data_IF_275864065258
#
_entry.id   IF_275864065258
#
_cell.length_a   1.000
_cell.length_b   1.000
_cell.length_c   1.000
_cell.angle_alpha   90.00
_cell.angle_beta   90.00
_cell.angle_gamma   90.00
#
_symmetry.space_group_name_H-M   'P 1'
#
loop_
_entity.id
_entity.type
_entity.pdbx_description
1 polymer ?
#
# COMPACT_ATOMS: atom_id res chain seq x y z
N UNK A 1 -15.03 -7.43 -0.67
CA UNK A 1 -13.65 -8.01 -0.10
C UNK A 1 -12.47 -6.59 -0.62
N UNK A 2 -12.18 -7.13 0.47
CA UNK A 2 -10.52 -5.99 0.41
C UNK A 2 -9.71 -5.73 -0.12
N UNK A 3 -9.36 -5.05 -0.55
CA UNK A 3 -8.30 -4.74 -1.95
C UNK A 3 -6.99 -3.82 -0.54
N UNK A 4 -5.90 -4.19 -0.53
CA UNK A 4 -4.63 -3.38 0.05
C UNK A 4 -4.50 -2.18 -0.90
N UNK A 5 -4.47 -1.13 -0.78
CA UNK A 5 -3.89 -0.08 -1.80
C UNK A 5 -2.79 0.79 -1.20
N UNK A 6 -1.54 0.46 -2.37
CA UNK A 6 -0.10 1.06 -2.13
C UNK A 6 0.21 2.16 -2.97
N UNK A 7 0.73 3.21 -1.48
CA UNK A 7 1.47 4.26 -2.23
C UNK A 7 1.48 4.77 -3.76
N UNK A 8 1.89 4.11 -3.87
CA UNK A 8 2.03 3.87 -5.50
C UNK A 8 0.63 4.63 -6.19
N UNK A 9 -0.44 4.05 -6.28
CA UNK A 9 -1.88 4.35 -6.73
C UNK A 9 -2.49 5.36 -6.16
N UNK A 10 -2.76 5.52 -4.54
CA UNK A 10 -2.72 7.01 -3.91
C UNK A 10 -1.95 8.19 -4.52
N UNK A 11 -0.74 8.05 -4.52
CA UNK A 11 0.20 8.87 -4.84
C UNK A 11 -0.19 9.44 -6.25
N UNK A 12 -0.39 8.44 -7.10
CA UNK A 12 -0.82 8.83 -8.83
C UNK A 12 -2.14 8.80 -8.95
N UNK A 13 -3.13 8.81 -8.38
CA UNK A 13 -4.31 9.57 -7.80
C UNK A 13 -4.69 11.07 -7.70
N UNK A 14 -3.59 11.21 -6.54
CA UNK A 14 -3.41 12.35 -6.44
C UNK A 14 -2.64 13.63 -6.92
N UNK A 15 -2.23 13.08 -7.93
CA UNK A 15 -1.20 13.90 -8.99
C UNK A 15 -1.27 14.23 -10.15
N UNK A 16 -2.01 14.86 -10.74
CA UNK A 16 -2.86 15.24 -12.15
C UNK A 16 -1.82 15.20 -13.11
N UNK A 17 -0.07 15.04 -12.63
CA UNK A 17 1.05 14.93 -13.69
C UNK A 17 1.68 13.75 -13.95
N UNK A 18 1.26 12.97 -13.00
CA UNK A 18 1.39 11.72 -12.82
C UNK A 18 0.78 10.79 -13.96
N UNK A 19 1.75 10.28 -14.78
CA UNK A 19 1.18 9.24 -15.65
C UNK A 19 0.10 8.30 -15.69
N UNK A 20 0.31 7.52 -14.55
CA UNK A 20 -0.79 6.61 -13.96
C UNK A 20 -2.16 7.35 -13.49
N UNK A 21 -2.23 8.88 -13.37
CA UNK A 21 -3.13 9.40 -12.77
C UNK A 21 -4.59 8.57 -13.17
N UNK A 22 -4.71 8.29 -14.32
CA UNK A 22 -6.10 8.10 -14.77
C UNK A 22 -6.35 6.72 -14.26
N UNK A 23 -5.46 5.52 -14.24
CA UNK A 23 -5.42 4.38 -13.97
C UNK A 23 -5.49 4.53 -12.97
N UNK A 24 -5.35 5.07 -11.93
CA UNK A 24 -5.58 4.65 -10.67
C UNK A 24 -6.64 5.35 -10.29
N UNK A 25 -6.91 6.67 -10.86
CA UNK A 25 -8.78 6.72 -10.35
C UNK A 25 -9.76 5.74 -11.04
N UNK A 26 -9.21 5.27 -12.19
CA UNK A 26 -10.51 3.99 -12.53
C UNK A 26 -10.21 2.69 -11.79
N UNK A 27 -8.66 2.35 -11.27
CA UNK A 27 -8.75 1.31 -10.00
C UNK A 27 -9.34 1.75 -9.18
N UNK A 28 -9.00 2.68 -8.33
CA UNK A 28 -10.13 3.30 -6.93
C UNK A 28 -11.56 3.45 -7.17
N UNK A 29 -12.38 3.55 -8.68
CA UNK A 29 -13.80 3.71 -8.33
C UNK A 29 -13.91 2.23 -8.48
N UNK A 30 -12.92 0.86 -8.62
CA UNK A 30 -13.54 -0.44 -9.20
C UNK A 30 -13.51 -1.11 -7.83
N UNK A 31 -12.94 -0.44 -6.71
CA UNK A 31 -12.45 -0.90 -5.67
C UNK A 31 -13.78 -1.02 -4.72
N UNK A 32 -14.21 -1.86 -3.69
CA UNK A 32 -15.47 -1.84 -3.16
C UNK A 32 -15.02 -1.53 -2.00
N UNK A 33 -14.03 -2.09 -1.31
CA UNK A 33 -13.34 -2.05 0.39
C UNK A 33 -11.86 -1.37 -0.22
N UNK A 34 -11.51 -0.58 -0.25
CA UNK A 34 -9.92 -0.04 -0.15
C UNK A 34 -9.71 -0.05 1.26
N UNK A 35 -8.48 -0.34 1.68
CA UNK A 35 -8.01 -0.29 2.89
C UNK A 35 -6.66 0.07 2.69
N UNK A 36 -5.74 0.51 3.86
CA UNK A 36 -4.13 1.09 4.20
C UNK A 36 -3.68 0.44 5.09
N UNK A 37 -2.74 0.73 5.68
CA UNK A 37 -2.00 1.09 7.16
C UNK A 37 -1.58 2.12 7.11
N UNK A 38 -1.37 2.53 8.49
CA UNK A 38 -0.81 3.55 8.81
C UNK A 38 0.31 4.13 8.22
N UNK A 39 1.77 3.40 8.32
CA UNK A 39 2.33 3.52 7.24
C UNK A 39 2.37 4.09 5.71
N UNK A 40 1.46 3.42 5.37
CA UNK A 40 1.01 3.50 3.84
C UNK A 40 0.62 5.14 4.10
N UNK A 41 -0.34 5.64 5.23
CA UNK A 41 -1.18 6.98 4.94
C UNK A 41 -0.12 7.94 5.14
N UNK A 42 1.11 7.99 6.26
CA UNK A 42 2.30 8.37 6.51
C UNK A 42 3.22 9.04 5.41
N UNK A 43 3.85 7.67 4.54
CA UNK A 43 4.50 7.67 3.13
C UNK A 43 4.04 8.41 2.25
N UNK A 44 2.57 7.89 2.07
CA UNK A 44 1.67 8.73 0.83
C UNK A 44 1.56 10.28 1.27
N UNK A 45 1.44 11.21 2.29
CA UNK A 45 1.15 11.58 2.74
C UNK A 45 2.52 13.25 2.67
N UNK A 46 3.73 12.68 3.05
CA UNK A 46 4.39 12.75 2.90
C UNK A 46 5.24 13.36 1.53
N UNK A 47 5.08 11.80 0.57
CA UNK A 47 5.08 12.02 -0.96
C UNK A 47 4.69 13.24 -1.67
N UNK A 48 3.17 12.84 -1.27
CA UNK A 48 2.04 14.11 -1.65
C UNK A 48 2.67 15.50 -1.74
N UNK A 49 2.76 15.44 -0.40
CA UNK A 49 3.00 17.27 0.15
C UNK A 49 4.50 17.71 -0.39
N UNK A 50 5.70 16.49 -0.79
CA UNK A 50 6.51 17.25 -1.44
C UNK A 50 6.64 17.30 -2.69
N UNK A 51 5.81 16.47 -3.28
CA UNK A 51 5.50 16.33 -4.90
C UNK A 51 4.70 17.43 -5.77
N UNK A 52 3.72 17.41 -4.99
CA UNK A 52 2.62 17.86 -5.89
C UNK A 52 2.48 19.89 -4.70
N UNK A 53 1.45 19.62 -3.15
CA UNK A 53 1.64 20.26 -1.99
C UNK A 53 0.95 19.88 -1.55
N UNK A 54 1.22 20.42 -0.09
CA UNK A 54 0.43 20.71 1.22
C UNK A 54 -0.98 20.12 1.05
N UNK A 55 -1.64 21.17 0.40
CA UNK A 55 -3.09 20.83 0.01
C UNK A 55 -3.45 20.00 -0.42
N UNK A 56 -3.34 18.99 -1.45
CA UNK A 56 -3.14 17.57 -1.65
C UNK A 56 -3.31 16.95 -1.06
N UNK A 57 -2.30 16.87 0.05
CA UNK A 57 -1.63 15.92 0.79
C UNK A 57 -2.58 16.08 1.66
N UNK A 58 -3.21 17.03 2.47
CA UNK A 58 -4.19 17.07 3.61
C UNK A 58 -5.86 16.85 3.16
N UNK A 59 -6.12 16.91 1.31
CA UNK A 59 -7.10 16.24 1.05
C UNK A 59 -7.16 14.65 1.52
N UNK A 60 -6.49 14.40 0.67
CA UNK A 60 -5.94 12.69 0.87
C UNK A 60 -6.35 12.41 2.22
N UNK A 61 -5.91 12.44 3.25
CA UNK A 61 -5.42 12.61 4.55
C UNK A 61 -7.07 12.39 5.48
N UNK A 62 -7.47 13.37 4.67
CA UNK A 62 -9.29 13.89 5.23
C UNK A 62 -10.39 12.72 4.38
N UNK A 63 -10.17 11.99 3.40
CA UNK A 63 -10.63 10.82 2.83
C UNK A 63 -10.66 9.51 3.91
N UNK A 64 -9.32 9.56 4.43
CA UNK A 64 -8.62 8.42 5.09
C UNK A 64 -9.47 8.71 6.59
N UNK A 65 -9.68 9.83 6.92
CA UNK A 65 -10.61 10.04 8.51
C UNK A 65 -11.88 10.25 8.03
N UNK A 66 -12.43 10.45 6.88
CA UNK A 66 -13.76 10.54 6.55
C UNK A 66 -14.24 8.51 6.51
N UNK A 67 -13.74 8.08 6.76
CA UNK A 67 -13.62 6.13 6.56
C UNK A 67 -14.18 5.98 5.20
N UNK A 68 -14.27 6.72 4.25
CA UNK A 68 -13.98 6.07 2.96
C UNK A 68 -13.00 5.27 2.71
N UNK A 69 -11.77 4.92 3.51
CA UNK A 69 -11.22 4.10 3.35
C UNK A 69 -10.82 3.22 5.01
N UNK A 70 -10.49 1.85 4.73
CA UNK A 70 -10.57 1.31 5.73
C UNK A 70 -8.93 1.15 6.43
N UNK A 71 -8.75 2.14 7.56
CA UNK A 71 -7.18 2.55 7.88
C UNK A 71 -6.87 0.78 9.07
N UNK A 72 -5.81 0.16 8.75
CA UNK A 72 -5.69 -0.81 9.84
C UNK A 72 -3.65 -0.33 10.70
N UNK A 73 -3.45 -0.31 11.66
CA UNK A 73 -2.56 0.40 12.41
C UNK A 73 -1.70 -0.73 12.27
N UNK A 74 -0.36 -0.44 12.03
CA UNK A 74 0.81 -1.30 12.17
C UNK A 74 0.70 -1.84 13.43
N UNK A 75 0.85 -2.81 13.92
CA UNK A 75 1.00 -3.80 15.47
C UNK A 75 2.41 -3.93 15.27
N UNK A 76 3.41 -4.39 16.76
CA UNK A 76 4.08 -4.54 16.99
C UNK A 76 4.63 -5.94 16.60
N UNK A 77 3.75 -6.66 16.34
CA UNK A 77 4.13 -8.08 15.53
C UNK A 77 4.41 -7.90 14.33
N UNK A 78 3.52 -7.33 13.56
CA UNK A 78 3.61 -6.86 12.05
C UNK A 78 5.07 -6.28 11.61
N UNK A 79 5.81 -5.90 12.44
CA UNK A 79 7.54 -4.84 12.34
C UNK A 79 8.39 -6.42 12.85
N UNK A 80 7.47 -7.00 13.62
CA UNK A 80 8.66 -8.49 13.80
C UNK A 80 9.17 -9.24 12.49
N UNK A 81 7.10 -9.58 11.78
CA UNK A 81 7.72 -10.21 10.91
C UNK A 81 7.93 -9.57 9.87
N UNK A 82 7.87 -8.39 9.40
CA UNK A 82 8.61 -7.23 8.36
C UNK A 82 10.28 -7.33 8.66
N UNK A 83 10.64 -7.32 9.81
CA UNK A 83 12.33 -7.72 9.97
C UNK A 83 12.44 -9.56 9.04
N UNK A 84 11.28 -10.41 9.90
CA UNK A 84 12.05 -11.75 8.90
C UNK A 84 11.69 -11.86 7.47
N UNK A 85 11.04 -10.55 7.21
CA UNK A 85 11.06 -10.49 5.15
C UNK A 85 12.23 -10.10 4.98
N UNK A 86 12.35 -9.25 5.74
CA UNK A 86 13.97 -8.29 4.78
C UNK A 86 14.92 -9.30 5.69
N UNK A 87 15.25 -10.33 6.48
CA UNK A 87 15.94 -11.21 6.15
C UNK A 87 15.87 -12.46 5.21
N UNK A 88 14.58 -12.74 4.87
CA UNK A 88 14.56 -13.79 3.85
C UNK A 88 14.46 -13.62 2.16
N UNK A 89 14.78 -12.08 2.57
CA UNK A 89 14.72 -11.71 0.85
C UNK A 89 16.17 -10.70 0.49
N UNK A 90 17.38 -10.93 1.06
CA UNK A 90 18.16 -10.36 1.43
C UNK A 90 18.81 -9.49 -0.13
N UNK A 91 18.43 -10.01 -1.16
CA UNK A 91 18.60 -9.75 -2.53
C UNK A 91 17.31 -8.77 -2.97
N UNK A 92 16.56 -8.45 -2.22
CA UNK A 92 15.20 -7.35 -2.47
C UNK A 92 15.16 -6.26 -2.04
N UNK A 93 15.24 -4.82 -2.41
CA UNK A 93 15.27 -3.44 -1.43
C UNK A 93 13.97 -3.45 -1.38
N UNK A 94 13.11 -4.43 -0.41
CA UNK A 94 12.04 -4.11 0.04
C UNK A 94 12.18 -2.63 0.86
N UNK A 95 11.33 -1.88 0.98
CA UNK A 95 11.24 -0.60 2.15
C UNK A 95 10.60 -1.59 3.51
N UNK A 96 11.36 -0.55 4.51
CA UNK A 96 9.64 -1.06 5.72
C UNK A 96 8.35 -1.14 5.97
N UNK A 97 7.98 0.26 4.68
CA UNK A 97 6.50 0.26 4.25
C UNK A 97 6.13 -1.05 3.56
N UNK A 98 6.82 -1.65 2.32
CA UNK A 98 6.72 -2.52 1.90
C UNK A 98 6.61 -3.62 2.48
N UNK A 99 7.47 -4.24 3.34
CA UNK A 99 7.52 -5.47 4.27
C UNK A 99 6.00 -5.13 5.47
N UNK A 100 5.96 -3.92 6.37
CA UNK A 100 4.51 -4.18 6.99
C UNK A 100 3.80 -4.19 6.27
N UNK A 101 3.36 -3.63 4.91
CA UNK A 101 2.38 -3.68 4.35
C UNK A 101 1.85 -4.98 3.93
N UNK A 102 3.33 -6.33 3.48
CA UNK A 102 3.12 -7.39 3.41
C UNK A 102 2.65 -8.28 4.83
N UNK A 103 3.33 -7.87 5.63
CA UNK A 103 2.66 -8.14 7.03
C UNK A 103 1.84 -8.27 7.37
N UNK A 104 0.60 -7.00 6.91
CA UNK A 104 -0.57 -6.68 7.81
C UNK A 104 -1.21 -7.29 6.60
N UNK A 105 -1.37 -7.40 5.20
CA UNK A 105 -1.94 -8.19 4.24
C UNK A 105 -2.40 -9.72 4.57
N UNK A 106 -0.91 -10.34 4.96
CA UNK A 106 -1.05 -11.84 6.22
C UNK A 106 -1.51 -12.23 6.33
N UNK A 107 -1.72 -10.96 7.22
CA UNK A 107 -1.98 -11.00 9.16
C UNK A 107 -3.94 -11.27 8.93
N UNK A 108 -4.19 -10.03 8.24
CA UNK A 108 -5.60 -9.92 7.67
C UNK A 108 -6.33 -10.81 6.68
N UNK A 109 -5.41 -11.54 5.99
CA UNK A 109 -5.80 -13.08 4.65
C UNK A 109 -6.22 -11.92 3.42
N UNK A 110 -5.55 -10.52 3.34
CA UNK A 110 -5.95 -9.88 1.85
C UNK A 110 -4.92 -10.62 1.07
N UNK A 111 -5.24 -10.98 0.00
CA UNK A 111 -4.53 -11.43 -1.30
C UNK A 111 -4.38 -10.67 -2.01
N UNK A 112 -5.04 -9.94 -2.11
CA UNK A 112 -5.40 -8.60 -3.39
C UNK A 112 -5.05 -7.29 -3.39
N UNK A 113 -3.94 -6.87 -4.03
CA UNK A 113 -3.24 -5.59 -3.58
C UNK A 113 -3.51 -4.31 -5.15
N UNK A 114 -3.67 -3.15 -5.13
CA UNK A 114 -3.32 -2.71 -6.18
C UNK A 114 -2.06 -1.46 -6.22
N UNK A 115 -1.21 -1.77 -6.69
CA UNK A 115 0.01 -1.44 -6.90
C UNK A 115 0.76 -1.13 -7.64
N UNK A 116 1.46 0.09 -8.27
CA UNK A 116 2.12 -0.12 -9.57
C UNK A 116 3.59 -0.43 -9.79
N UNK A 117 3.66 -0.61 -8.23
CA UNK A 117 5.25 -1.12 -7.80
C UNK A 117 5.53 -2.57 -7.95
N UNK A 118 6.63 -2.62 -8.11
CA UNK A 118 7.06 -4.74 -8.45
C UNK A 118 6.71 -4.98 -7.35
N UNK A 119 7.59 -4.31 -6.51
CA UNK A 119 7.54 -5.19 -4.99
C UNK A 119 6.67 -6.43 -4.52
N UNK A 120 5.24 -5.85 -4.67
CA UNK A 120 4.07 -6.45 -4.57
C UNK A 120 4.09 -8.16 -5.01
N UNK A 121 4.48 -8.13 -6.54
CA UNK A 121 4.38 -8.58 -7.69
C UNK A 121 5.58 -9.55 -7.41
N UNK A 122 6.56 -9.63 -6.97
CA UNK A 122 7.55 -10.04 -6.73
C UNK A 122 7.79 -10.77 -5.40
N UNK A 123 6.98 -10.37 -4.39
CA UNK A 123 7.07 -10.83 -3.16
C UNK A 123 6.30 -12.24 -2.70
N UNK A 124 6.75 -13.32 -1.92
CA UNK A 124 5.93 -14.16 -1.94
C UNK A 124 5.53 -14.57 -0.20
N UNK A 125 4.26 -14.96 -0.25
CA UNK A 125 3.96 -15.13 1.25
C UNK A 125 3.93 -16.73 1.68
N UNK A 126 3.26 -16.87 2.69
CA UNK A 126 2.75 -18.07 3.01
C UNK A 126 4.10 -18.63 3.75
N UNK A 127 3.47 -20.00 4.24
CA UNK A 127 4.40 -20.26 5.12
C UNK A 127 5.71 -21.07 4.37
N UNK A 128 5.55 -21.39 3.07
CA UNK A 128 6.57 -21.86 2.33
C UNK A 128 7.28 -20.71 1.31
N UNK A 129 6.81 -19.43 1.40
CA UNK A 129 7.16 -18.51 0.54
C UNK A 129 6.92 -18.34 -0.73
N UNK A 130 5.71 -18.93 -1.27
CA UNK A 130 5.44 -19.93 -2.50
C UNK A 130 4.77 -19.14 -3.04
N UNK A 131 3.42 -18.27 -2.32
CA UNK A 131 2.28 -17.71 -3.01
C UNK A 131 1.86 -16.64 -3.38
N UNK A 132 2.07 -15.64 -4.32
CA UNK A 132 1.71 -14.36 -4.52
C UNK A 132 0.49 -13.97 -4.86
N UNK A 133 0.50 -12.46 -4.17
CA UNK A 133 -0.49 -11.83 -4.18
C UNK A 133 -1.37 -11.69 -5.33
N UNK A 134 -2.13 -11.27 -5.79
CA UNK A 134 -3.09 -10.97 -6.84
C UNK A 134 -2.88 -9.17 -6.95
N UNK A 135 -2.07 -8.82 -7.99
CA UNK A 135 -1.90 -7.37 -8.10
C UNK A 135 -2.28 -6.59 -8.94
N UNK A 136 -3.30 -5.56 -8.71
CA UNK A 136 -4.33 -4.80 -9.50
C UNK A 136 -2.94 -3.84 -10.16
N UNK A 137 -3.34 -3.25 -11.75
CA UNK A 137 -2.01 -2.10 -12.04
C UNK A 137 -3.38 -1.44 -13.00
#
# INVERSE_FOLDING_TARGET
MSVFVDTSVWFAAANIRDGYNRRAKELLATIGEPMLTDHILVETWRLVRSRVHRQAAESFWRSVAAGVVSLEVVKAADLEAAWAIGEAFPDQDFSIVDRTSFAVMERLGISRVASFDDHFAVYRHGRNRDRAFDVLR
#
